data_IF_051820266633
#
_entry.id   IF_051820266633
#
_cell.length_a   1.000
_cell.length_b   1.000
_cell.length_c   1.000
_cell.angle_alpha   90.00
_cell.angle_beta   90.00
_cell.angle_gamma   90.00
#
_symmetry.space_group_name_H-M   'P 1'
#
loop_
_entity.id
_entity.type
_entity.pdbx_description
1 polymer ?
#
# COMPACT_ATOMS: atom_id res chain seq x y z
N UNK A 1 0.86 11.15 1.13
CA UNK A 1 0.09 10.95 -0.57
C UNK A 1 0.16 9.51 -0.65
N UNK A 2 -0.93 8.60 -0.02
CA UNK A 2 -0.16 6.91 -0.34
C UNK A 2 -1.37 6.60 -1.69
N UNK A 3 -0.73 5.55 -1.99
CA UNK A 3 -1.69 4.60 -3.08
C UNK A 3 -1.11 4.36 -4.07
N UNK A 4 -1.37 3.20 -4.45
CA UNK A 4 -0.49 2.63 -5.80
C UNK A 4 -1.11 1.73 -6.66
N UNK A 5 -2.07 0.52 -6.07
CA UNK A 5 -2.70 -0.45 -6.52
C UNK A 5 -4.03 -0.99 -5.58
N UNK A 6 -4.69 -1.92 -5.86
CA UNK A 6 -5.82 -2.17 -5.14
C UNK A 6 -5.92 -3.77 -5.62
N UNK A 7 -5.90 -4.47 -4.39
CA UNK A 7 -6.38 -6.20 -4.42
C UNK A 7 -7.44 -6.65 -4.00
N UNK A 8 -8.35 -7.10 -4.11
CA UNK A 8 -9.45 -7.91 -4.15
C UNK A 8 -9.24 -9.17 -3.04
N UNK A 9 -10.12 -9.52 -2.51
CA UNK A 9 -10.29 -10.21 -1.67
C UNK A 9 -8.82 -11.02 -1.19
N UNK A 10 -7.85 -10.47 -0.60
CA UNK A 10 -6.14 -10.70 -0.20
C UNK A 10 -6.48 -11.50 0.31
N UNK A 11 -5.82 -12.47 -0.38
CA UNK A 11 -5.59 -14.29 0.62
C UNK A 11 -4.27 -14.16 1.49
N UNK A 12 -3.12 -13.12 1.32
CA UNK A 12 -2.35 -12.58 2.20
C UNK A 12 -3.12 -11.54 3.38
N UNK A 13 -3.94 -11.28 3.35
CA UNK A 13 -4.70 -10.28 4.05
C UNK A 13 -5.74 -11.31 4.30
N UNK A 14 -6.03 -12.24 4.66
CA UNK A 14 -7.05 -13.22 5.24
C UNK A 14 -8.32 -12.70 4.49
N UNK A 15 -8.49 -12.62 3.00
CA UNK A 15 -9.12 -12.63 1.97
C UNK A 15 -9.86 -11.64 1.79
N UNK A 16 -9.81 -10.49 2.75
CA UNK A 16 -9.93 -8.97 2.53
C UNK A 16 -9.37 -7.98 1.15
N UNK A 17 -9.73 -6.94 1.03
CA UNK A 17 -10.05 -6.37 -0.19
C UNK A 17 -8.51 -5.13 0.60
N UNK A 18 -7.51 -4.94 -0.21
CA UNK A 18 -6.43 -4.61 0.41
C UNK A 18 -5.69 -3.45 -0.45
N UNK A 19 -5.28 -2.59 0.10
CA UNK A 19 -4.22 -1.42 -0.38
C UNK A 19 -2.64 -1.54 -0.23
N UNK A 20 -2.10 -0.86 -1.58
CA UNK A 20 -0.65 -1.18 -1.75
C UNK A 20 -0.48 0.22 -1.29
N UNK A 21 0.02 0.55 -0.01
CA UNK A 21 0.49 1.89 0.57
C UNK A 21 2.05 1.81 0.46
N UNK A 22 2.45 2.83 -0.41
CA UNK A 22 4.01 3.61 -0.12
C UNK A 22 3.96 4.82 0.32
N UNK A 23 4.81 4.70 1.42
CA UNK A 23 5.21 6.24 3.14
C UNK A 23 6.08 6.44 2.74
N UNK A 24 6.49 7.88 2.97
CA UNK A 24 7.98 8.22 3.73
C UNK A 24 7.83 8.14 4.97
N UNK A 25 9.17 8.20 5.66
CA UNK A 25 9.18 7.60 7.21
C UNK A 25 8.04 8.97 8.09
N UNK A 26 7.48 10.03 7.76
CA UNK A 26 6.90 10.84 8.18
C UNK A 26 5.77 10.09 8.00
N UNK A 27 5.19 10.05 7.02
CA UNK A 27 4.10 9.31 6.69
C UNK A 27 3.18 8.21 7.27
N UNK A 28 4.43 7.56 8.04
CA UNK A 28 4.42 5.68 9.03
C UNK A 28 4.15 6.72 10.10
N UNK A 29 4.79 7.53 10.77
CA UNK A 29 4.76 8.43 12.02
C UNK A 29 3.26 8.60 12.23
N UNK A 30 2.85 9.67 11.12
CA UNK A 30 1.53 10.30 11.10
C UNK A 30 0.30 9.50 11.15
N UNK A 31 0.58 8.14 9.83
CA UNK A 31 -0.72 7.80 9.71
C UNK A 31 -0.53 6.14 10.28
N UNK A 32 0.56 5.53 10.07
CA UNK A 32 0.40 3.72 10.50
C UNK A 32 0.64 3.55 11.63
N UNK A 33 1.47 4.27 12.13
CA UNK A 33 2.12 3.99 13.52
C UNK A 33 0.94 4.16 14.74
N UNK A 34 -0.51 5.37 14.39
CA UNK A 34 -0.95 5.58 15.41
C UNK A 34 -2.41 4.37 15.73
N UNK A 35 -2.57 3.44 14.51
CA UNK A 35 -2.97 2.48 14.39
C UNK A 35 -2.54 0.78 14.29
N UNK A 36 -0.93 0.78 14.46
CA UNK A 36 -0.48 0.09 14.54
C UNK A 36 1.03 -0.08 15.45
N UNK A 37 1.75 -0.19 15.83
CA UNK A 37 3.05 0.16 16.56
C UNK A 37 3.66 -0.85 17.43
N UNK A 38 3.10 -1.95 17.59
CA UNK A 38 3.58 -3.63 18.46
C UNK A 38 5.03 -3.57 17.74
N UNK A 39 5.89 -3.96 18.58
CA UNK A 39 7.06 -4.29 18.41
C UNK A 39 7.63 -5.24 17.58
N UNK A 40 7.25 -6.28 17.05
CA UNK A 40 7.54 -6.90 16.13
C UNK A 40 6.73 -6.37 15.05
N UNK A 41 5.90 -5.59 14.69
CA UNK A 41 5.74 -4.50 13.44
C UNK A 41 6.44 -3.60 13.40
N UNK A 42 6.95 -3.24 14.16
CA UNK A 42 7.95 -2.06 14.14
C UNK A 42 9.56 -2.76 13.57
N UNK A 43 10.19 -3.82 13.99
CA UNK A 43 10.66 -4.62 13.51
C UNK A 43 10.64 -4.93 11.92
N UNK A 44 9.35 -5.17 11.21
CA UNK A 44 9.27 -5.55 10.27
C UNK A 44 9.55 -4.59 9.31
N UNK A 45 8.83 -3.27 9.60
CA UNK A 45 9.02 -2.11 8.78
C UNK A 45 10.40 -1.75 8.93
N UNK A 46 11.20 -1.47 9.73
CA UNK A 46 12.71 -1.91 9.52
C UNK A 46 13.65 -2.61 8.74
N UNK A 47 13.01 -3.76 8.90
CA UNK A 47 13.82 -5.09 8.30
C UNK A 47 13.36 -4.94 6.26
N UNK A 48 11.95 -4.05 6.19
CA UNK A 48 11.54 -4.41 4.82
C UNK A 48 11.26 -2.88 4.09
N UNK A 49 12.04 -1.60 5.24
CA UNK A 49 12.22 -0.39 4.32
C UNK A 49 13.33 -0.90 3.09
N UNK A 50 13.21 -0.28 1.86
CA UNK A 50 14.15 0.11 0.85
C UNK A 50 13.49 1.35 0.22
N UNK A 51 14.61 2.17 -0.70
CA UNK A 51 14.36 3.00 -1.71
C UNK A 51 13.54 2.53 -3.15
N UNK A 52 12.36 3.40 -2.87
CA UNK A 52 12.20 3.56 -4.67
C UNK A 52 12.25 4.51 -5.15
N UNK A 53 13.48 4.55 -6.73
CA UNK A 53 13.87 5.52 -6.98
C UNK A 53 12.90 6.13 -8.07
N UNK A 54 12.61 7.15 -8.05
CA UNK A 54 11.91 7.89 -9.48
C UNK A 54 12.65 8.92 -9.50
N UNK A 55 13.77 8.86 -10.48
CA UNK A 55 14.17 9.15 -11.03
C UNK A 55 14.53 10.54 -10.99
N UNK A 56 15.88 11.16 -10.63
CA UNK A 56 16.39 12.40 -10.09
C UNK A 56 15.96 13.75 -10.90
N UNK A 57 15.41 13.66 -12.06
CA UNK A 57 15.19 14.28 -13.02
C UNK A 57 13.52 14.99 -12.94
N UNK A 58 12.87 14.21 -12.18
CA UNK A 58 11.73 14.44 -12.10
C UNK A 58 11.14 14.94 -10.30
N UNK A 59 10.93 15.72 -10.14
CA UNK A 59 10.46 16.52 -8.71
C UNK A 59 9.28 15.90 -7.81
N UNK A 60 9.90 14.34 -7.69
CA UNK A 60 9.26 13.16 -7.13
C UNK A 60 9.37 12.16 -5.75
N UNK A 61 8.57 12.62 -5.22
CA UNK A 61 8.93 11.79 -3.45
C UNK A 61 9.20 10.50 -3.80
N UNK A 62 10.36 10.44 -3.11
CA UNK A 62 11.00 9.05 -2.54
C UNK A 62 9.97 8.16 -1.32
N UNK A 63 9.39 7.08 -1.90
CA UNK A 63 9.13 6.08 -0.36
C UNK A 63 10.13 5.09 -0.31
N UNK A 64 9.98 4.47 1.20
CA UNK A 64 10.92 4.37 1.96
C UNK A 64 10.16 3.07 2.35
N UNK A 65 9.01 3.11 2.75
CA UNK A 65 8.19 2.13 3.94
C UNK A 65 7.18 2.00 2.55
N UNK A 66 6.50 0.72 3.05
CA UNK A 66 5.69 -0.12 1.65
C UNK A 66 4.57 -1.57 2.65
N UNK A 67 3.25 -1.16 2.59
CA UNK A 67 2.65 -1.60 3.07
C UNK A 67 1.72 -2.28 2.05
N UNK A 68 0.53 -3.53 2.55
CA UNK A 68 -0.20 -3.85 2.10
C UNK A 68 -1.61 -3.60 3.37
N UNK A 69 -2.70 -3.01 3.35
CA UNK A 69 -3.56 -2.06 4.29
C UNK A 69 -4.52 -2.80 3.58
N UNK A 70 -5.36 -3.65 4.90
CA UNK A 70 -7.00 -3.68 4.45
C UNK A 70 -7.86 -2.48 4.31
N UNK A 71 -8.85 -2.99 3.78
CA UNK A 71 -9.71 -1.64 3.72
C UNK A 71 -10.26 -1.31 4.65
N UNK A 72 -10.75 -2.34 6.02
CA UNK A 72 -11.10 -1.68 7.11
C UNK A 72 -10.10 -1.32 8.18
N UNK A 73 -8.83 -1.45 7.96
CA UNK A 73 -7.49 -0.69 8.63
C UNK A 73 -7.26 -1.40 9.74
N UNK A 74 -7.81 -2.83 9.72
CA UNK A 74 -7.52 -3.70 10.52
C UNK A 74 -6.33 -4.51 10.62
N UNK A 75 -5.93 -4.37 9.29
CA UNK A 75 -4.66 -5.41 9.32
C UNK A 75 -3.28 -4.51 8.20
N UNK A 76 -2.57 -4.71 8.73
CA UNK A 76 -1.16 -3.61 7.87
C UNK A 76 -0.06 -4.57 8.24
N UNK A 77 0.28 -4.87 7.23
CA UNK A 77 1.49 -5.93 6.74
C UNK A 77 2.68 -4.99 6.47
N UNK A 78 3.92 -5.11 6.28
CA UNK A 78 4.97 -4.62 5.70
C UNK A 78 5.75 -5.60 5.03
N UNK A 79 6.13 -4.44 3.77
CA UNK A 79 6.70 -5.32 2.92
C UNK A 79 8.03 -4.90 1.91
N UNK A 80 8.90 -5.64 1.56
CA UNK A 80 9.65 -4.74 0.38
C UNK A 80 9.74 -3.52 -0.72
N UNK A 81 10.19 -2.94 -1.49
CA UNK A 81 10.03 -2.28 -2.06
C UNK A 81 9.70 -3.06 -3.56
N UNK A 82 10.64 -4.01 -3.49
CA UNK A 82 10.33 -5.17 -4.91
C UNK A 82 8.89 -5.86 -4.94
N UNK A 83 8.45 -5.47 -4.13
CA UNK A 83 6.58 -6.37 -4.19
C UNK A 83 5.42 -5.07 -4.74
N UNK A 84 4.52 -5.86 -5.70
CA UNK A 84 4.47 -6.86 -6.04
C UNK A 84 5.26 -7.25 -7.29
N UNK A 85 6.29 -6.44 -7.63
CA UNK A 85 7.16 -6.83 -9.32
C UNK A 85 7.96 -6.86 -8.73
N UNK A 86 8.45 -8.27 -8.50
CA UNK A 86 9.77 -8.96 -8.30
C UNK A 86 9.74 -9.47 -10.18
N UNK A 87 10.79 -8.62 -10.35
CA UNK A 87 11.14 -8.55 -12.14
C UNK A 87 11.30 -10.38 -12.68
N UNK A 88 10.79 -10.65 -13.66
CA UNK A 88 10.42 -11.68 -14.72
C UNK A 88 9.19 -12.45 -14.75
N UNK A 89 8.33 -12.13 -13.79
CA UNK A 89 7.15 -12.99 -13.93
C UNK A 89 5.75 -11.76 -13.69
N UNK A 90 5.41 -10.96 -14.05
CA UNK A 90 4.30 -10.14 -14.65
C UNK A 90 3.04 -11.38 -13.88
N UNK A 91 3.39 -12.51 -14.81
CA UNK A 91 2.38 -13.57 -14.10
C UNK A 91 1.68 -13.71 -13.27
N UNK A 92 2.06 -13.16 -11.74
CA UNK A 92 0.81 -13.74 -10.93
C UNK A 92 1.52 -11.81 -10.30
N UNK A 93 1.07 -10.85 -10.62
CA UNK A 93 0.48 -9.71 -9.99
C UNK A 93 -0.53 -9.64 -9.75
N UNK A 94 -0.86 -9.72 -8.25
CA UNK A 94 -1.71 -9.73 -7.47
C UNK A 94 -3.30 -8.91 -7.28
N UNK A 95 -2.72 -7.76 -8.00
CA UNK A 95 -3.25 -6.59 -8.07
C UNK A 95 -4.01 -6.76 -9.90
N UNK A 96 -5.69 -6.72 -9.19
CA UNK A 96 -6.83 -6.89 -10.05
C UNK A 96 -7.00 -5.40 -10.86
N UNK A 97 -6.46 -4.47 -10.47
CA UNK A 97 -6.21 -3.41 -10.69
C UNK A 97 -5.46 -2.73 -10.03
N UNK A 98 -5.05 -1.48 -11.38
CA UNK A 98 -3.97 -0.75 -11.10
C UNK A 98 -4.42 0.72 -11.58
N UNK A 99 -5.28 1.33 -10.72
CA UNK A 99 -5.56 2.78 -10.43
C UNK A 99 -4.92 3.41 -9.17
N UNK A 100 -3.98 4.66 -10.15
CA UNK A 100 -3.83 5.05 -9.06
C UNK A 100 -4.30 6.63 -8.64
N UNK A 101 -4.41 6.19 -6.94
CA UNK A 101 -5.42 6.85 -6.56
C UNK A 101 -4.53 7.71 -5.04
N UNK A 102 -4.79 8.87 -5.03
CA UNK A 102 -3.75 9.67 -4.73
C UNK A 102 -4.71 10.53 -3.35
N UNK A 103 -4.35 10.24 -2.05
CA UNK A 103 -4.99 10.40 -1.14
C UNK A 103 -4.12 10.88 0.46
N UNK A 104 -5.00 12.07 0.98
CA UNK A 104 -3.45 12.60 2.12
C UNK A 104 -4.01 11.71 3.69
N UNK A 105 -5.07 11.09 3.92
CA UNK A 105 -5.23 9.95 5.02
C UNK A 105 -5.53 8.54 4.51
N UNK A 106 -5.52 7.61 5.33
CA UNK A 106 -5.78 6.29 5.32
C UNK A 106 -7.44 6.29 5.03
N UNK A 107 -8.11 6.99 6.24
CA UNK A 107 -9.67 6.84 5.97
C UNK A 107 -10.24 6.98 4.67
N UNK A 108 -9.68 7.85 3.82
CA UNK A 108 -10.28 8.04 2.88
C UNK A 108 -10.47 6.87 1.93
N UNK A 109 -9.18 5.42 1.91
CA UNK A 109 -9.54 4.25 1.28
C UNK A 109 -10.79 3.75 1.68
N UNK A 110 -11.40 3.73 2.28
CA UNK A 110 -12.66 3.24 2.40
C UNK A 110 -13.99 3.80 1.24
N UNK A 111 -13.88 5.18 1.20
CA UNK A 111 -14.33 5.57 -0.23
C UNK A 111 -14.23 5.35 -1.50
N UNK A 112 -12.94 5.12 -1.82
CA UNK A 112 -12.51 4.72 -3.14
C UNK A 112 -13.11 3.26 -3.56
N UNK A 113 -13.41 2.34 -2.41
CA UNK A 113 -14.29 0.86 -3.19
C UNK A 113 -15.51 1.31 -3.48
N UNK A 114 -16.13 1.96 -2.91
CA UNK A 114 -16.95 2.42 -3.15
C UNK A 114 -17.72 3.17 -4.64
N UNK A 115 -16.38 3.16 -4.86
CA UNK A 115 -16.41 4.48 -6.32
C UNK A 115 -16.07 3.23 -7.43
N UNK A 116 -15.12 2.19 -7.10
CA UNK A 116 -14.59 1.25 -8.07
C UNK A 116 -15.69 0.62 -8.36
N UNK A 117 -16.41 -0.10 -6.93
CA UNK A 117 -18.23 -0.95 -7.45
C UNK A 117 -18.59 -0.23 -7.93
N UNK A 118 -19.31 1.09 -8.30
CA UNK A 118 -19.67 1.40 -9.09
C UNK A 118 -19.93 1.59 -10.44
N UNK A 119 -18.03 1.74 -10.84
CA UNK A 119 -17.76 1.62 -12.34
C UNK A 119 -18.16 -0.42 -12.76
N UNK A 120 -17.78 -0.64 -11.89
CA UNK A 120 -17.87 -2.40 -12.35
C UNK A 120 -19.49 -2.55 -12.76
N UNK A 121 -20.34 -1.92 -11.79
CA UNK A 121 -21.84 -2.15 -12.43
C UNK A 121 -22.25 -1.60 -13.40
N UNK A 122 -21.86 -0.74 -14.35
CA UNK A 122 -22.15 0.01 -15.25
C UNK A 122 -21.60 -0.43 -16.78
#
# INVERSE_FOLDING_TARGET
MITRLIWRESWINKEKDSFWVECTDQEVVDNILPLKSDADFMKEIEFNRGSSEINKNLNERIYTNFFLVSVDLTEFLSFNWVYPYAGMWNAANPFEEIELVTFEKLEQLAGIFEEVELKEQL
#
